data_IF_030621684192
#
_entry.id   IF_030621684192
#
_cell.length_a   1.000
_cell.length_b   1.000
_cell.length_c   1.000
_cell.angle_alpha   90.00
_cell.angle_beta   90.00
_cell.angle_gamma   90.00
#
_symmetry.space_group_name_H-M   'P 1'
#
loop_
_entity.id
_entity.type
_entity.pdbx_description
1 polymer ?
#
# COMPACT_ATOMS: atom_id res chain seq x y z
N UNK A 1 -17.83 -29.29 19.54
CA UNK A 1 -16.71 -29.03 18.93
C UNK A 1 -16.43 -27.66 19.23
N UNK A 2 -14.60 -27.23 19.38
CA UNK A 2 -14.17 -26.01 19.57
C UNK A 2 -14.15 -24.82 18.62
N UNK A 3 -15.00 -23.69 18.99
CA UNK A 3 -14.86 -22.87 17.68
C UNK A 3 -13.46 -22.08 17.39
N UNK A 4 -12.93 -22.27 16.20
CA UNK A 4 -11.50 -21.76 16.02
C UNK A 4 -11.84 -20.44 16.66
N UNK A 5 -10.57 -19.78 17.76
CA UNK A 5 -10.53 -18.68 18.38
C UNK A 5 -10.87 -17.18 16.70
N UNK A 6 -11.44 -16.60 16.90
CA UNK A 6 -11.70 -15.34 16.09
C UNK A 6 -10.51 -14.73 15.41
N UNK A 7 -9.30 -15.30 16.36
CA UNK A 7 -7.98 -14.90 16.19
C UNK A 7 -7.29 -15.07 15.09
N UNK A 8 -7.70 -16.75 14.69
CA UNK A 8 -7.13 -17.29 13.67
C UNK A 8 -7.24 -17.04 12.62
N UNK A 9 -8.80 -16.17 11.90
CA UNK A 9 -8.96 -16.22 10.64
C UNK A 9 -8.52 -15.57 9.82
N UNK A 10 -8.07 -15.92 9.08
CA UNK A 10 -7.08 -14.97 7.87
C UNK A 10 -8.69 -14.27 6.77
N UNK A 11 -8.68 -13.53 7.10
CA UNK A 11 -9.69 -12.82 5.52
C UNK A 11 -8.88 -12.87 4.22
N UNK A 12 -9.27 -12.68 3.50
CA UNK A 12 -8.28 -12.41 1.97
C UNK A 12 -8.80 -11.33 1.97
N UNK A 13 -8.16 -10.28 1.20
CA UNK A 13 -8.04 -9.08 1.24
C UNK A 13 -7.55 -8.51 -1.06
N UNK A 14 -8.07 -7.91 -1.46
CA UNK A 14 -8.38 -7.66 -3.30
C UNK A 14 -8.03 -5.86 -3.04
N UNK A 15 -6.83 -5.51 -3.46
CA UNK A 15 -6.99 -3.93 -3.26
C UNK A 15 -6.20 -3.28 -4.32
N UNK A 16 -6.99 -2.93 -5.50
CA UNK A 16 -6.65 -2.57 -7.07
C UNK A 16 -6.61 -0.65 -6.78
N UNK A 17 -6.10 -0.10 -7.99
CA UNK A 17 -6.25 1.43 -8.24
C UNK A 17 -5.13 1.89 -9.22
N UNK A 18 -5.10 2.93 -9.67
CA UNK A 18 -4.08 3.36 -10.13
C UNK A 18 -3.45 4.70 -9.70
N UNK A 19 -2.18 4.59 -10.11
CA UNK A 19 -1.46 5.54 -9.31
C UNK A 19 -0.85 6.95 -10.65
N UNK A 20 -1.06 8.12 -10.25
CA UNK A 20 -0.55 9.19 -10.98
C UNK A 20 -0.05 9.95 -10.10
N UNK A 21 0.78 10.68 -11.65
CA UNK A 21 2.00 11.92 -11.72
C UNK A 21 1.78 12.84 -12.13
N UNK A 22 0.97 13.99 -11.83
CA UNK A 22 0.67 15.07 -12.51
C UNK A 22 -0.41 15.24 -13.20
N UNK A 23 -1.55 13.91 -13.16
CA UNK A 23 -2.28 13.83 -13.76
C UNK A 23 -1.65 12.31 -14.88
N UNK A 24 -0.57 12.49 -15.22
CA UNK A 24 0.16 11.04 -16.13
C UNK A 24 -0.06 9.79 -15.32
N UNK A 25 -0.04 8.60 -16.00
CA UNK A 25 0.11 7.19 -14.81
C UNK A 25 1.33 7.01 -14.44
N UNK A 26 1.67 6.74 -13.39
CA UNK A 26 3.51 6.17 -12.76
C UNK A 26 3.04 4.80 -12.13
N UNK A 27 4.43 4.48 -12.74
CA UNK A 27 4.97 3.09 -12.32
C UNK A 27 6.07 2.73 -11.44
N UNK A 28 6.76 4.30 -10.87
CA UNK A 28 7.86 4.91 -10.15
C UNK A 28 6.94 4.94 -8.49
N UNK A 29 6.06 3.88 -8.28
CA UNK A 29 6.10 3.46 -6.69
C UNK A 29 5.73 2.29 -6.20
N UNK A 30 6.30 2.10 -5.15
CA UNK A 30 5.93 0.69 -4.57
C UNK A 30 5.01 0.90 -3.60
N UNK A 31 4.12 0.21 -3.05
CA UNK A 31 3.25 0.43 -2.29
C UNK A 31 2.89 -1.13 -1.93
N UNK A 32 3.00 -1.14 -0.28
CA UNK A 32 2.69 -1.71 0.64
C UNK A 32 1.60 -1.48 1.68
N UNK A 33 1.55 -2.73 1.63
CA UNK A 33 -0.58 -3.26 2.87
C UNK A 33 0.74 -3.43 4.07
N UNK A 34 0.24 -2.59 5.26
CA UNK A 34 1.05 -2.82 6.52
C UNK A 34 -0.28 -2.77 7.99
N UNK A 35 0.47 -3.20 9.18
CA UNK A 35 -0.32 -2.99 10.28
C UNK A 35 -0.14 -1.64 11.30
N UNK A 36 -0.65 -1.05 10.84
CA UNK A 36 -0.31 0.03 11.97
C UNK A 36 0.13 -0.48 13.61
N UNK A 37 1.34 0.15 13.77
CA UNK A 37 1.53 -0.08 15.34
C UNK A 37 2.43 -1.69 15.46
N UNK A 38 2.69 -2.35 14.48
CA UNK A 38 2.71 -3.55 14.51
C UNK A 38 4.69 -3.75 14.87
N UNK A 39 5.28 -4.68 15.13
CA UNK A 39 7.01 -4.05 14.55
C UNK A 39 6.63 -5.05 13.35
N UNK A 40 6.09 -5.99 13.13
CA UNK A 40 5.69 -6.36 11.45
C UNK A 40 5.53 -5.55 10.23
N UNK A 41 5.81 -4.26 10.71
CA UNK A 41 5.77 -3.31 10.00
C UNK A 41 6.85 -2.77 9.19
N UNK A 42 8.22 -3.61 9.76
CA UNK A 42 9.57 -3.57 8.94
C UNK A 42 8.86 -4.96 7.71
N UNK A 43 8.31 -6.03 7.68
CA UNK A 43 8.11 -6.51 6.52
C UNK A 43 6.82 -5.77 5.45
N UNK A 44 5.86 -5.64 6.39
CA UNK A 44 4.41 -5.37 5.27
C UNK A 44 3.64 -6.55 5.00
N UNK A 45 2.45 -6.65 4.91
CA UNK A 45 1.45 -8.01 5.19
C UNK A 45 1.35 -8.15 3.58
N UNK A 46 1.75 -7.43 2.35
CA UNK A 46 1.61 -7.55 0.77
C UNK A 46 2.68 -6.23 0.76
N UNK A 47 3.33 -6.47 -0.87
CA UNK A 47 3.71 -5.36 -1.57
C UNK A 47 3.54 -5.87 -2.91
N UNK A 48 3.37 -4.86 -3.55
CA UNK A 48 3.47 -4.65 -5.21
C UNK A 48 4.02 -3.32 -5.90
N UNK A 49 3.79 -3.28 -6.90
CA UNK A 49 4.43 -2.17 -8.11
C UNK A 49 3.59 -1.94 -9.18
N UNK A 50 2.99 -0.74 -9.66
CA UNK A 50 2.00 -0.23 -10.17
C UNK A 50 2.79 -0.88 -11.57
N UNK A 51 1.95 -0.99 -12.96
CA UNK A 51 2.66 -1.55 -14.16
C UNK A 51 2.73 -0.21 -15.00
N UNK A 52 3.18 0.01 -15.97
CA UNK A 52 3.49 1.11 -17.20
C UNK A 52 2.31 1.87 -17.07
N UNK A 53 1.29 1.62 -17.24
CA UNK A 53 0.15 2.37 -17.21
C UNK A 53 -0.66 2.54 -15.58
N UNK A 54 -0.11 2.43 -14.89
CA UNK A 54 0.05 3.65 -13.28
C UNK A 54 -0.80 2.57 -12.64
N UNK A 55 -1.56 0.87 -13.17
CA UNK A 55 -2.35 0.29 -12.48
C UNK A 55 -1.61 -0.73 -11.78
N UNK A 56 -2.53 -0.91 -10.60
CA UNK A 56 -1.80 -1.69 -9.26
C UNK A 56 -2.52 -2.36 -8.68
N UNK A 57 -2.39 -4.44 -8.47
CA UNK A 57 -2.96 -4.97 -7.66
C UNK A 57 -2.61 -5.69 -6.66
N UNK A 58 -3.23 -5.88 -5.49
CA UNK A 58 -2.35 -6.31 -3.96
C UNK A 58 -3.44 -7.35 -3.58
N UNK A 59 -3.36 -8.77 -3.33
CA UNK A 59 -3.79 -9.46 -2.76
C UNK A 59 -2.97 -9.94 -0.89
N UNK A 60 -3.76 -10.21 0.05
CA UNK A 60 -3.28 -10.11 1.31
C UNK A 60 -4.05 -10.83 2.17
N UNK A 61 -3.56 -12.12 2.89
CA UNK A 61 -4.28 -12.89 4.10
C UNK A 61 -4.04 -11.60 5.50
N UNK A 62 -5.06 -11.24 5.74
CA UNK A 62 -5.46 -10.56 6.97
C UNK A 62 -5.89 -10.90 8.11
N UNK A 63 -5.23 -10.85 9.53
CA UNK A 63 -6.02 -11.39 10.87
C UNK A 63 -6.84 -10.67 10.94
N UNK A 64 -7.98 -11.55 11.19
CA UNK A 64 -9.11 -10.80 11.49
C UNK A 64 -9.16 -9.49 12.86
N UNK A 65 -8.76 -10.24 13.70
CA UNK A 65 -8.05 -8.70 14.71
C UNK A 65 -7.54 -7.21 14.41
N UNK A 66 -7.07 -7.74 13.26
CA UNK A 66 -5.85 -6.62 12.58
C UNK A 66 -6.62 -5.81 11.56
N UNK A 67 -7.71 -5.90 11.23
CA UNK A 67 -8.54 -5.41 9.95
C UNK A 67 -8.06 -4.14 10.25
N UNK A 68 -8.63 -3.29 11.73
CA UNK A 68 -8.85 -1.88 11.98
C UNK A 68 -7.52 -1.21 11.67
N UNK A 69 -6.85 -1.70 11.62
CA UNK A 69 -5.19 -0.97 12.05
C UNK A 69 -4.47 -1.02 10.49
N UNK A 70 -5.29 -1.64 8.51
CA UNK A 70 -4.54 -1.21 7.87
C UNK A 70 -4.27 -0.34 7.15
N UNK A 71 -3.09 -0.41 7.14
CA UNK A 71 -2.69 1.02 6.18
C UNK A 71 -1.86 0.50 4.95
N UNK A 72 -2.24 1.31 4.32
CA UNK A 72 -1.89 1.30 2.53
C UNK A 72 -0.51 2.59 2.32
N UNK A 73 0.71 2.11 2.11
CA UNK A 73 1.67 3.33 1.99
C UNK A 73 2.04 3.19 0.41
N UNK A 74 2.05 4.13 0.19
CA UNK A 74 2.72 4.17 -1.08
C UNK A 74 4.16 5.13 -0.79
N UNK A 75 5.32 4.32 -1.83
CA UNK A 75 6.44 5.10 -1.60
C UNK A 75 6.72 5.49 -2.80
N UNK A 76 7.40 6.98 -3.23
CA UNK A 76 6.91 7.57 -4.65
C UNK A 76 8.24 8.36 -4.92
N UNK A 77 8.31 8.26 -6.10
CA UNK A 77 9.42 10.20 -6.59
C UNK A 77 8.54 10.95 -7.54
N UNK A 78 7.69 10.82 -7.43
CA UNK A 78 6.29 11.95 -8.07
C UNK A 78 7.08 13.19 -7.74
N UNK A 79 7.37 14.28 -8.52
CA UNK A 79 8.03 15.57 -8.41
C UNK A 79 8.81 15.58 -7.63
N UNK A 80 10.08 14.42 -7.69
CA UNK A 80 11.34 14.76 -7.20
C UNK A 80 12.28 15.21 -8.62
N UNK A 81 13.59 16.13 -8.40
CA UNK A 81 14.07 16.45 -9.27
C UNK A 81 15.81 15.82 -9.39
N UNK A 82 16.17 15.60 -10.79
CA UNK A 82 17.61 14.41 -10.55
C UNK A 82 18.52 14.95 -9.34
N UNK A 83 18.29 16.30 -8.93
CA UNK A 83 19.02 16.53 -7.68
C UNK A 83 19.08 16.15 -6.75
N UNK A 84 17.75 15.63 -6.28
CA UNK A 84 17.23 14.58 -5.14
C UNK A 84 17.62 13.22 -5.84
N UNK A 85 17.41 12.83 -6.39
CA UNK A 85 18.19 11.20 -6.86
C UNK A 85 19.39 10.72 -6.56
N UNK A 86 20.48 11.76 -6.30
CA UNK A 86 21.61 11.23 -5.25
C UNK A 86 21.20 10.80 -4.21
N UNK A 87 20.43 10.90 -3.50
CA UNK A 87 19.55 10.02 -1.93
C UNK A 87 19.06 9.50 -2.18
N UNK A 88 18.62 8.43 -2.20
CA UNK A 88 17.34 7.95 -2.06
C UNK A 88 16.40 7.94 -1.24
N UNK A 89 15.63 8.80 -1.41
CA UNK A 89 14.17 9.24 -0.77
C UNK A 89 13.35 9.28 -1.63
N UNK A 90 12.27 9.01 -1.14
CA UNK A 90 10.62 8.25 -1.51
C UNK A 90 10.25 9.18 -0.04
N UNK A 91 8.85 10.20 -1.20
CA UNK A 91 7.68 10.56 -0.38
C UNK A 91 6.89 9.28 0.03
N UNK A 92 6.81 9.99 1.10
CA UNK A 92 5.43 8.61 1.23
C UNK A 92 4.26 9.26 1.56
N UNK A 93 2.88 8.42 0.89
CA UNK A 93 1.96 8.51 1.36
C UNK A 93 1.07 7.64 1.87
N UNK A 94 0.37 7.87 2.92
CA UNK A 94 -0.42 6.71 3.39
C UNK A 94 -1.94 7.01 3.71
N UNK A 95 -2.95 5.29 3.14
CA UNK A 95 -4.18 5.93 3.39
C UNK A 95 -4.77 4.91 4.53
N UNK A 96 -5.40 4.62 4.90
CA UNK A 96 -6.03 4.11 6.44
C UNK A 96 -7.40 3.61 5.46
N UNK A 97 -7.00 2.12 5.92
CA UNK A 97 -8.27 0.98 4.90
C UNK A 97 -9.36 0.55 6.36
N UNK A 98 -10.24 1.97 6.17
CA UNK A 98 -11.16 2.00 7.46
C UNK A 98 -12.75 1.82 6.71
N UNK A 99 -12.93 2.45 5.98
CA UNK A 99 -14.14 2.50 5.12
C UNK A 99 -13.87 2.35 3.42
N UNK A 100 -15.16 1.79 2.81
CA UNK A 100 -15.53 1.54 1.55
C UNK A 100 -14.90 0.54 0.74
N UNK A 101 -14.81 -0.69 1.82
CA UNK A 101 -14.50 -1.78 1.15
C UNK A 101 -15.60 -2.38 0.59
N UNK A 102 -15.90 -3.32 0.10
CA UNK A 102 -17.55 -4.49 -0.29
C UNK A 102 -16.64 -6.12 -0.42
N UNK A 103 -17.31 -7.08 0.76
CA UNK A 103 -17.37 -7.95 0.71
C UNK A 103 -17.88 -8.63 -0.96
N UNK A 104 -16.97 -9.28 -1.71
CA UNK A 104 -17.43 -9.99 -2.72
C UNK A 104 -16.69 -11.48 -3.20
N UNK A 105 -16.99 -12.15 -3.86
CA UNK A 105 -16.31 -13.37 -3.65
C UNK A 105 -15.03 -14.36 -2.36
N UNK A 106 -16.16 -14.15 -1.34
CA UNK A 106 -15.17 -14.21 -0.65
C UNK A 106 -14.24 -13.47 0.09
N UNK A 107 -13.93 -12.32 -0.88
CA UNK A 107 -12.72 -11.68 -0.48
C UNK A 107 -13.35 -9.91 -0.04
N UNK A 108 -12.35 -9.58 0.42
CA UNK A 108 -12.52 -7.93 0.85
C UNK A 108 -12.07 -7.09 -0.48
N UNK A 109 -12.18 -6.30 -1.10
CA UNK A 109 -12.09 -5.45 -2.05
C UNK A 109 -12.12 -4.49 -1.76
N UNK A 110 -11.02 -3.77 -2.28
CA UNK A 110 -10.90 -1.95 -2.03
C UNK A 110 -10.50 -1.76 -3.63
N UNK A 111 -11.53 -1.13 -4.04
CA UNK A 111 -11.79 -0.31 -5.83
C UNK A 111 -10.91 1.04 -4.90
N UNK A 112 -9.79 1.90 -5.31
CA UNK A 112 -9.19 2.79 -4.74
C UNK A 112 -9.26 3.97 -5.71
N UNK A 113 -9.55 3.32 -7.08
CA UNK A 113 -9.57 4.17 -8.25
C UNK A 113 -8.43 5.31 -8.38
N UNK A 114 -8.33 5.90 -8.70
CA UNK A 114 -7.09 7.33 -9.03
C UNK A 114 -6.31 7.73 -8.03
N UNK A 115 -5.25 7.49 -7.72
CA UNK A 115 -4.64 8.12 -6.69
C UNK A 115 -3.32 9.00 -6.97
N UNK A 116 -3.80 10.19 -7.13
CA UNK A 116 -2.63 11.36 -7.64
C UNK A 116 -1.57 11.82 -6.53
N UNK A 117 -0.38 11.84 -6.78
CA UNK A 117 0.94 11.99 -5.63
C UNK A 117 1.47 12.97 -5.83
N UNK A 118 1.08 13.47 -6.45
CA UNK A 118 1.79 14.87 -6.89
C UNK A 118 1.86 16.23 -5.77
N UNK A 119 0.84 15.99 -4.72
CA UNK A 119 0.66 16.84 -3.92
C UNK A 119 0.75 15.70 -2.39
N UNK A 120 0.87 14.64 -2.67
CA UNK A 120 1.17 13.77 -1.28
C UNK A 120 2.16 13.60 -0.65
N UNK A 121 2.56 14.06 0.56
CA UNK A 121 3.57 14.01 0.71
C UNK A 121 3.66 13.94 2.19
N UNK A 122 3.54 12.63 3.23
CA UNK A 122 3.58 12.84 4.64
C UNK A 122 5.34 12.74 4.95
N UNK A 123 5.85 13.66 5.06
CA UNK A 123 7.53 13.20 5.64
C UNK A 123 8.09 12.75 4.95
N UNK A 124 9.31 13.25 4.53
CA UNK A 124 10.54 12.84 3.52
C UNK A 124 11.19 12.08 5.09
N UNK A 125 10.66 10.61 4.19
CA UNK A 125 11.13 9.31 5.60
C UNK A 125 12.81 8.68 4.51
N UNK A 126 13.77 8.61 4.91
CA UNK A 126 15.14 8.04 4.30
C UNK A 126 14.70 6.74 4.95
N UNK A 127 14.55 5.74 3.95
CA UNK A 127 13.80 4.45 3.61
C UNK A 127 15.12 3.64 2.65
N UNK A 128 16.28 3.73 3.64
CA UNK A 128 17.46 2.36 2.88
C UNK A 128 16.77 1.26 2.74
N UNK A 129 16.18 1.01 1.66
CA UNK A 129 16.36 -0.24 1.51
C UNK A 129 16.04 -0.70 -0.48
N UNK A 130 17.47 -1.50 -0.23
CA UNK A 130 17.92 -2.73 -1.37
C UNK A 130 16.25 -2.93 -2.57
N UNK A 131 16.91 -2.47 -3.54
CA UNK A 131 15.91 -2.97 -4.69
C UNK A 131 16.27 -4.29 -5.05
N UNK A 132 16.70 -5.54 -4.35
CA UNK A 132 16.97 -6.94 -5.28
C UNK A 132 15.74 -6.58 -5.99
N UNK A 133 15.92 -6.93 -7.49
CA UNK A 133 15.68 -7.30 -8.63
C UNK A 133 15.15 -9.11 -8.39
#
# INVERSE_FOLDING_TARGET
MRRPSRDRINIPYYINGTTLCNGSPTSEVLIKLMIKGSWKYRHGLSKTRPNSEGNFSLTAQVPHYEQRKLILKFWHKCNMTSKDYRIFYYKTYSLNLTDGSKWFKGRINYLLGEIELSNKANGNKHVPYLLTI
#
